data_IF_062837909030
#
_entry.id   IF_062837909030
#
_cell.length_a   1.000
_cell.length_b   1.000
_cell.length_c   1.000
_cell.angle_alpha   90.00
_cell.angle_beta   90.00
_cell.angle_gamma   90.00
#
_symmetry.space_group_name_H-M   'P 1'
#
loop_
_entity.id
_entity.type
_entity.pdbx_description
1 polymer ?
#
# COMPACT_ATOMS: atom_id res chain seq x y z
N UNK A 1 -2.65 23.62 41.90
CA UNK A 1 -1.86 24.06 40.91
C UNK A 1 -2.30 24.86 39.79
N UNK A 2 -3.64 24.51 39.27
CA UNK A 2 -3.93 25.91 38.21
C UNK A 2 -4.24 27.12 38.80
N UNK A 3 -3.26 27.95 39.00
CA UNK A 3 -3.74 29.37 39.31
C UNK A 3 -4.09 29.90 38.56
N UNK A 4 -5.44 30.28 38.36
CA UNK A 4 -6.09 31.03 37.39
C UNK A 4 -5.63 32.40 36.91
N UNK A 5 -4.36 33.36 37.73
CA UNK A 5 -4.24 34.49 37.63
C UNK A 5 -3.06 34.26 36.67
N UNK A 6 -2.05 32.72 36.14
CA UNK A 6 -1.08 32.57 35.46
C UNK A 6 -1.86 32.46 33.86
N UNK A 7 -2.95 32.02 34.11
CA UNK A 7 -3.43 31.60 32.45
C UNK A 7 -4.41 33.17 32.25
N UNK A 8 -4.43 33.85 33.10
CA UNK A 8 -5.04 35.11 32.62
C UNK A 8 -3.94 35.82 32.12
N UNK A 9 -2.79 35.53 33.01
CA UNK A 9 -1.61 36.94 32.60
C UNK A 9 -0.97 36.38 31.19
N UNK A 10 -0.99 34.61 30.60
CA UNK A 10 -0.58 34.35 29.43
C UNK A 10 -1.09 34.81 28.48
N UNK A 11 -2.60 35.08 28.62
CA UNK A 11 -3.47 35.15 27.27
C UNK A 11 -3.85 36.65 27.70
N UNK A 12 -3.21 37.15 28.28
CA UNK A 12 -3.49 39.04 27.99
C UNK A 12 -2.04 39.27 27.65
N UNK A 13 -1.08 38.18 27.99
CA UNK A 13 0.41 38.77 26.73
C UNK A 13 0.20 38.45 25.38
N UNK A 14 -0.40 37.15 25.00
CA UNK A 14 -0.42 37.15 24.22
C UNK A 14 -1.65 37.85 23.04
N UNK A 15 -2.23 38.61 23.35
CA UNK A 15 -3.65 39.04 23.02
C UNK A 15 -2.84 40.63 22.89
N UNK A 16 -1.82 41.26 23.28
CA UNK A 16 -1.14 42.75 23.37
C UNK A 16 -0.60 42.77 21.88
N UNK A 17 -0.03 41.88 21.37
CA UNK A 17 0.42 41.71 20.11
C UNK A 17 -0.23 41.39 18.89
N UNK A 18 -1.42 40.87 18.88
CA UNK A 18 -2.34 39.80 18.04
C UNK A 18 -1.97 39.04 16.41
N UNK A 19 -1.40 40.57 16.08
CA UNK A 19 -0.82 39.82 14.57
C UNK A 19 0.52 38.91 14.39
N UNK A 20 1.47 39.45 15.83
CA UNK A 20 2.53 39.01 15.59
C UNK A 20 2.50 37.23 16.72
N UNK A 21 1.14 36.98 17.35
CA UNK A 21 1.17 35.93 17.38
C UNK A 21 0.71 35.37 16.94
N UNK A 22 -0.50 35.57 15.90
CA UNK A 22 -0.99 35.02 14.68
C UNK A 22 0.30 34.34 13.79
N UNK A 23 1.02 34.79 13.63
CA UNK A 23 1.90 34.50 12.25
C UNK A 23 2.73 33.67 13.04
N UNK A 24 2.92 33.40 14.38
CA UNK A 24 4.05 32.76 15.14
C UNK A 24 3.48 31.67 15.27
N UNK A 25 2.09 31.58 15.72
CA UNK A 25 1.08 30.67 15.81
C UNK A 25 1.43 29.32 14.14
N UNK A 26 0.62 30.32 13.54
CA UNK A 26 0.19 30.19 12.25
C UNK A 26 1.67 29.26 10.86
N UNK A 27 2.85 29.63 11.39
CA UNK A 27 4.34 28.69 11.38
C UNK A 27 4.27 27.69 11.50
N UNK A 28 3.86 27.28 12.92
CA UNK A 28 4.23 26.52 13.64
C UNK A 28 2.43 25.11 13.73
N UNK A 29 1.27 26.10 13.47
CA UNK A 29 0.65 25.31 12.98
C UNK A 29 0.30 24.77 11.67
N UNK A 30 1.02 25.65 10.79
CA UNK A 30 1.12 25.30 9.20
C UNK A 30 1.96 23.75 9.42
N UNK A 31 3.12 23.94 9.84
CA UNK A 31 4.03 23.10 9.74
C UNK A 31 3.39 21.73 10.30
N UNK A 32 2.71 21.82 11.29
CA UNK A 32 1.95 20.03 11.88
C UNK A 32 0.66 20.25 10.86
N UNK A 33 0.08 21.13 10.32
CA UNK A 33 -0.93 20.69 9.15
C UNK A 33 -0.16 20.23 7.87
N UNK A 34 0.78 20.43 7.43
CA UNK A 34 1.37 19.91 6.40
C UNK A 34 1.81 18.48 6.70
N UNK A 35 2.22 18.43 7.89
CA UNK A 35 2.87 17.07 8.39
C UNK A 35 1.49 15.91 8.48
N UNK A 36 0.56 16.74 9.15
CA UNK A 36 -0.65 15.53 9.11
C UNK A 36 -1.25 15.05 7.55
N UNK A 37 -1.51 16.34 6.85
CA UNK A 37 -2.07 16.13 5.30
C UNK A 37 -1.25 15.05 4.42
N UNK A 38 0.62 15.06 4.85
CA UNK A 38 1.47 14.32 4.10
C UNK A 38 1.27 13.02 4.11
N UNK A 39 1.06 12.76 5.45
CA UNK A 39 1.20 11.37 5.96
C UNK A 39 -0.11 11.00 6.28
N UNK A 40 -1.33 11.30 6.10
CA UNK A 40 -2.63 10.85 6.11
C UNK A 40 -2.82 10.44 4.17
N UNK A 41 -2.12 11.56 3.45
CA UNK A 41 -2.34 11.41 2.19
C UNK A 41 -1.18 9.86 1.57
N UNK A 42 -0.29 9.76 1.88
CA UNK A 42 0.50 9.29 2.00
C UNK A 42 0.07 7.58 2.81
N UNK A 43 -0.40 7.16 3.46
CA UNK A 43 -1.10 6.34 4.01
C UNK A 43 -2.37 6.00 2.72
N UNK A 44 -3.39 7.26 2.54
CA UNK A 44 -4.10 6.71 1.38
C UNK A 44 -3.78 5.97 0.34
N UNK A 45 -2.69 6.81 -0.29
CA UNK A 45 -2.16 6.24 -1.37
C UNK A 45 -1.36 4.57 -1.24
N UNK A 46 -0.92 4.54 0.00
CA UNK A 46 -0.32 3.03 0.57
C UNK A 46 -1.14 2.31 0.61
N UNK A 47 -2.44 2.45 1.38
CA UNK A 47 -3.94 1.25 1.14
C UNK A 47 -4.26 1.13 0.16
N UNK A 48 -4.42 2.36 -0.74
CA UNK A 48 -5.08 1.76 -2.02
C UNK A 48 -4.32 0.92 -2.90
N UNK A 49 -3.22 1.37 -3.23
CA UNK A 49 -2.05 0.22 -3.72
C UNK A 49 -1.85 -1.11 -3.25
N UNK A 50 -1.58 -0.93 -2.16
CA UNK A 50 -1.23 -2.50 -1.19
C UNK A 50 -2.82 -3.93 -1.39
N UNK A 51 -4.20 -2.82 -1.36
CA UNK A 51 -5.33 -3.53 -1.45
C UNK A 51 -5.52 -4.45 -2.89
N UNK A 52 -4.41 -4.21 -3.89
CA UNK A 52 -4.69 -4.84 -5.00
C UNK A 52 -3.80 -6.25 -4.38
N UNK A 53 -3.06 -6.16 -3.35
CA UNK A 53 -2.17 -7.47 -3.11
C UNK A 53 -3.13 -8.02 -1.94
N UNK A 54 -3.81 -7.36 -1.07
CA UNK A 54 -4.42 -8.15 0.01
C UNK A 54 -5.15 -9.77 -0.40
N UNK A 55 -5.91 -9.94 -1.85
CA UNK A 55 -6.43 -10.59 -2.00
C UNK A 55 -5.59 -11.83 -2.92
N UNK A 56 -4.23 -12.01 -2.92
CA UNK A 56 -3.36 -12.83 -3.70
C UNK A 56 -2.58 -13.36 -2.71
N UNK A 57 -1.84 -14.44 -3.10
CA UNK A 57 -0.74 -15.17 -1.95
C UNK A 57 0.58 -14.08 -2.48
N UNK A 58 0.47 -13.16 -1.78
CA UNK A 58 2.03 -12.44 -2.10
C UNK A 58 3.12 -12.96 -1.82
N UNK A 59 3.30 -14.47 -1.66
CA UNK A 59 4.29 -14.86 -1.32
C UNK A 59 4.41 -16.02 -2.62
N UNK A 60 3.92 -15.71 -3.91
CA UNK A 60 3.60 -16.26 -5.30
C UNK A 60 4.59 -15.55 -6.43
N UNK A 61 4.40 -16.25 -7.22
CA UNK A 61 5.39 -15.68 -8.68
C UNK A 61 4.71 -16.64 -10.02
N UNK A 62 4.63 -15.93 -11.14
CA UNK A 62 4.25 -16.41 -12.06
C UNK A 62 5.56 -16.39 -13.49
N UNK A 63 6.09 -17.92 -13.45
CA UNK A 63 7.15 -18.39 -14.57
C UNK A 63 6.03 -18.79 -16.07
N UNK A 64 6.97 -18.62 -16.86
CA UNK A 64 6.92 -18.72 -18.19
C UNK A 64 8.25 -18.88 -19.04
N UNK A 65 8.07 -19.65 -19.94
CA UNK A 65 9.15 -19.86 -20.79
C UNK A 65 9.17 -19.03 -22.04
N UNK A 66 10.31 -17.83 -22.34
CA UNK A 66 10.49 -17.28 -23.25
C UNK A 66 11.59 -17.70 -24.58
N UNK A 67 12.39 -17.01 -24.83
CA UNK A 67 12.95 -17.07 -26.09
C UNK A 67 14.53 -17.00 -25.32
N UNK A 68 15.34 -18.35 -25.74
CA UNK A 68 16.79 -18.40 -25.35
C UNK A 68 18.00 -17.36 -25.93
N UNK A 69 18.70 -16.71 -25.28
CA UNK A 69 19.28 -15.66 -25.74
C UNK A 69 20.56 -16.48 -25.63
N UNK A 70 21.33 -17.39 -25.39
CA UNK A 70 22.00 -17.80 -25.42
C UNK A 70 22.93 -19.50 -25.98
N UNK A 71 23.42 -20.01 -26.87
CA UNK A 71 23.75 -21.16 -27.27
C UNK A 71 24.12 -22.06 -25.68
N UNK A 72 23.55 -22.86 -25.88
CA UNK A 72 23.65 -23.76 -24.60
C UNK A 72 23.38 -25.24 -25.58
N UNK A 73 24.24 -26.24 -24.62
CA UNK A 73 23.66 -27.99 -25.23
C UNK A 73 23.64 -28.34 -26.98
N UNK A 74 24.33 -27.66 -27.37
CA UNK A 74 23.97 -28.13 -28.80
C UNK A 74 22.87 -27.26 -29.42
N UNK A 75 22.15 -26.29 -28.67
CA UNK A 75 21.18 -25.50 -29.45
C UNK A 75 21.16 -23.82 -29.72
N UNK A 76 21.29 -23.29 -30.57
CA UNK A 76 21.58 -22.20 -31.16
C UNK A 76 20.27 -21.09 -29.55
N UNK A 77 21.03 -19.89 -29.88
CA UNK A 77 20.28 -18.58 -29.28
C UNK A 77 18.66 -18.36 -30.25
N UNK A 78 17.96 -17.82 -29.69
CA UNK A 78 16.53 -17.63 -30.18
C UNK A 78 15.46 -18.62 -30.34
N UNK A 79 15.44 -20.01 -29.91
CA UNK A 79 15.30 -21.09 -29.28
C UNK A 79 13.59 -20.68 -28.25
N UNK A 80 12.69 -20.86 -28.64
CA UNK A 80 11.34 -20.83 -27.83
C UNK A 80 11.41 -21.77 -26.53
N UNK A 81 11.72 -21.68 -25.80
CA UNK A 81 11.64 -23.02 -24.16
C UNK A 81 10.04 -22.96 -24.21
N UNK A 82 9.46 -24.41 -24.32
CA UNK A 82 8.23 -24.70 -23.92
C UNK A 82 8.15 -25.45 -22.94
N UNK A 83 7.49 -24.82 -21.96
CA UNK A 83 7.20 -25.80 -20.68
C UNK A 83 6.07 -26.97 -21.21
N UNK A 84 6.23 -27.91 -20.28
CA UNK A 84 5.41 -28.53 -20.56
C UNK A 84 4.84 -29.51 -19.10
N UNK A 85 3.47 -31.02 -19.01
CA UNK A 85 3.43 -31.06 -18.06
C UNK A 85 4.64 -32.07 -16.98
N UNK A 86 5.64 -32.41 -17.67
CA UNK A 86 6.62 -33.18 -17.19
C UNK A 86 7.20 -32.11 -15.88
N UNK A 87 7.66 -30.66 -16.32
CA UNK A 87 7.77 -30.03 -15.89
C UNK A 87 7.38 -29.46 -14.28
N UNK A 88 6.00 -29.99 -14.26
CA UNK A 88 4.85 -29.63 -13.25
C UNK A 88 5.46 -30.83 -12.41
N UNK A 89 5.54 -31.70 -13.00
CA UNK A 89 6.26 -33.13 -11.65
C UNK A 89 7.74 -33.08 -11.59
N UNK A 90 7.92 -32.43 -12.37
CA UNK A 90 9.79 -32.94 -12.05
C UNK A 90 10.28 -30.84 -10.77
N UNK A 91 9.34 -30.32 -10.99
CA UNK A 91 9.30 -28.63 -9.93
C UNK A 91 8.58 -29.36 -8.65
N UNK A 92 7.79 -30.38 -8.77
CA UNK A 92 6.55 -30.71 -7.38
C UNK A 92 8.13 -31.72 -6.80
N UNK A 93 8.74 -32.48 -7.60
CA UNK A 93 9.25 -33.60 -6.76
C UNK A 93 10.70 -32.78 -6.00
N UNK A 94 11.32 -32.02 -6.96
CA UNK A 94 12.77 -31.64 -7.16
C UNK A 94 12.71 -30.07 -6.03
N UNK A 95 11.60 -29.64 -5.67
CA UNK A 95 11.37 -28.09 -5.25
C UNK A 95 10.55 -28.24 -4.24
N UNK A 96 10.86 -28.76 -2.65
CA UNK A 96 10.06 -29.29 -1.92
C UNK A 96 9.42 -27.60 -1.72
N UNK A 97 10.03 -26.79 -1.24
CA UNK A 97 9.46 -25.18 -0.55
C UNK A 97 8.39 -24.63 -1.86
N UNK A 98 8.15 -25.21 -3.01
CA UNK A 98 6.83 -24.71 -3.96
C UNK A 98 6.08 -25.26 -2.81
N UNK A 99 4.86 -25.01 -2.23
CA UNK A 99 3.97 -25.57 -1.70
C UNK A 99 2.91 -25.82 -2.45
N UNK A 100 2.65 -24.87 -3.80
CA UNK A 100 0.89 -24.62 -4.64
C UNK A 100 2.18 -24.46 -5.92
N UNK A 101 1.87 -25.34 -6.90
CA UNK A 101 1.96 -25.10 -8.21
C UNK A 101 0.88 -25.37 -9.06
N UNK A 102 0.36 -24.58 -9.54
CA UNK A 102 -0.76 -24.69 -10.42
C UNK A 102 -0.24 -24.40 -12.29
N UNK A 103 0.05 -25.57 -13.21
CA UNK A 103 -0.24 -25.22 -14.47
C UNK A 103 -1.10 -24.54 -14.86
N UNK A 104 -0.61 -23.92 -16.21
CA UNK A 104 -2.12 -22.79 -16.35
C UNK A 104 -2.09 -22.72 -18.01
N UNK A 105 -2.82 -22.56 -18.95
CA UNK A 105 -3.12 -22.16 -20.10
C UNK A 105 -4.41 -21.15 -20.32
N UNK A 106 -3.76 -20.60 -21.40
CA UNK A 106 -4.98 -19.13 -21.79
C UNK A 106 -5.30 -19.28 -23.17
N UNK A 107 -6.37 -19.81 -23.30
CA UNK A 107 -6.92 -19.96 -24.90
C UNK A 107 -6.75 -18.71 -25.97
N UNK A 108 -6.06 -18.52 -26.85
CA UNK A 108 -5.74 -17.49 -27.68
C UNK A 108 -4.32 -16.20 -27.38
N UNK A 109 -4.01 -16.98 -26.76
CA UNK A 109 -2.45 -16.43 -26.00
C UNK A 109 -2.94 -14.83 -24.36
N UNK A 110 -1.81 -14.41 -24.59
CA UNK A 110 -2.41 -12.97 -23.02
C UNK A 110 -2.94 -12.24 -24.19
N UNK A 111 -4.17 -11.87 -23.46
CA UNK A 111 -4.84 -10.63 -23.98
C UNK A 111 -6.19 -11.14 -25.14
N UNK A 112 -6.03 -12.51 -25.22
CA UNK A 112 -7.24 -12.98 -26.38
C UNK A 112 -8.36 -12.65 -26.08
N UNK A 113 -9.43 -12.74 -26.50
CA UNK A 113 -10.67 -12.88 -26.27
C UNK A 113 -11.13 -13.82 -27.31
N UNK A 114 -12.10 -15.43 -26.52
CA UNK A 114 -12.36 -16.02 -27.74
C UNK A 114 -14.20 -16.19 -27.48
N UNK A 115 -14.38 -16.80 -28.50
CA UNK A 115 -16.09 -16.44 -28.64
C UNK A 115 -16.62 -17.60 -27.91
N UNK A 116 -17.63 -17.15 -27.49
CA UNK A 116 -17.83 -18.30 -25.70
C UNK A 116 -19.63 -18.00 -26.78
N UNK A 117 -20.33 -18.63 -26.86
CA UNK A 117 -21.89 -18.84 -27.33
C UNK A 117 -22.99 -19.35 -26.18
N UNK A 118 -24.37 -18.86 -25.87
CA UNK A 118 -25.19 -19.79 -25.14
C UNK A 118 -26.25 -18.98 -25.99
N UNK A 119 -27.43 -20.33 -26.74
CA UNK A 119 -28.37 -20.04 -27.32
C UNK A 119 -27.88 -18.55 -28.20
N UNK A 120 -29.00 -17.74 -28.34
CA UNK A 120 -28.50 -16.54 -29.14
C UNK A 120 -27.27 -15.32 -28.87
N UNK A 121 -27.08 -15.71 -27.34
CA UNK A 121 -25.81 -14.78 -26.67
C UNK A 121 -24.41 -15.42 -27.14
N UNK A 122 -23.38 -13.94 -27.30
CA UNK A 122 -22.57 -14.20 -27.93
C UNK A 122 -21.43 -13.26 -27.39
N UNK A 123 -20.47 -13.56 -26.88
CA UNK A 123 -19.19 -12.50 -26.45
C UNK A 123 -18.19 -13.17 -26.04
N UNK A 124 -17.09 -12.14 -26.14
CA UNK A 124 -15.15 -12.89 -26.26
C UNK A 124 -14.84 -12.75 -24.71
N UNK A 125 -14.64 -14.02 -24.16
CA UNK A 125 -13.92 -14.31 -22.72
C UNK A 125 -12.64 -14.27 -22.65
N UNK A 126 -11.84 -14.45 -21.64
CA UNK A 126 -10.85 -15.14 -21.49
C UNK A 126 -11.08 -16.16 -20.98
N UNK A 127 -10.38 -17.90 -21.82
CA UNK A 127 -10.75 -19.24 -20.97
C UNK A 127 -9.18 -19.81 -20.58
N UNK A 128 -9.13 -19.65 -19.42
CA UNK A 128 -8.54 -20.61 -18.38
C UNK A 128 -8.60 -22.09 -18.72
N UNK A 129 -7.46 -22.74 -18.60
CA UNK A 129 -7.42 -23.86 -18.73
C UNK A 129 -6.17 -23.79 -17.11
N UNK A 130 -7.01 -24.27 -16.36
CA UNK A 130 -5.90 -24.59 -14.63
C UNK A 130 -6.31 -26.03 -13.79
N UNK A 131 -5.81 -25.76 -12.77
CA UNK A 131 -5.65 -26.92 -11.75
C UNK A 131 -6.87 -26.19 -10.84
N UNK A 132 -7.13 -26.74 -9.51
CA UNK A 132 -7.81 -26.42 -9.19
C UNK A 132 -7.07 -25.56 -7.63
N UNK A 133 -5.57 -26.26 -7.39
CA UNK A 133 -4.84 -25.38 -6.57
C UNK A 133 -4.56 -23.95 -6.85
N UNK A 134 -5.17 -23.41 -8.25
CA UNK A 134 -5.31 -21.86 -8.41
C UNK A 134 -5.76 -20.88 -7.31
N UNK A 135 -6.70 -21.68 -6.44
CA UNK A 135 -7.55 -20.85 -5.62
C UNK A 135 -6.83 -20.46 -5.12
N UNK A 136 -5.57 -21.25 -4.10
CA UNK A 136 -4.43 -20.82 -3.47
C UNK A 136 -3.86 -19.37 -3.80
N UNK A 137 -3.80 -19.05 -5.04
CA UNK A 137 -3.17 -18.19 -5.38
C UNK A 137 -3.37 -17.11 -5.95
N UNK A 138 -4.59 -17.04 -6.81
CA UNK A 138 -5.91 -16.44 -6.63
C UNK A 138 -6.81 -15.82 -5.75
N UNK A 139 -7.10 -14.69 -5.06
CA UNK A 139 -8.35 -14.86 -4.34
C UNK A 139 -9.68 -14.81 -4.94
N UNK A 140 -9.91 -15.96 -5.87
CA UNK A 140 -11.37 -16.72 -6.26
C UNK A 140 -12.22 -17.16 -5.26
N UNK A 141 -13.54 -16.42 -4.95
CA UNK A 141 -14.51 -16.95 -4.63
C UNK A 141 -15.46 -17.74 -5.25
N UNK A 142 -16.04 -18.80 -4.70
CA UNK A 142 -17.39 -19.69 -5.65
C UNK A 142 -18.43 -18.82 -4.79
N UNK A 143 -19.25 -18.25 -5.61
CA UNK A 143 -20.68 -17.96 -4.97
C UNK A 143 -21.91 -18.58 -5.68
N UNK A 144 -21.54 -20.12 -6.27
CA UNK A 144 -22.74 -20.76 -6.51
C UNK A 144 -22.01 -21.95 -7.05
N UNK A 145 -22.40 -23.00 -6.99
CA UNK A 145 -22.08 -24.38 -7.00
C UNK A 145 -20.22 -24.82 -6.70
N UNK A 146 -19.65 -25.08 -7.42
CA UNK A 146 -18.44 -25.31 -6.80
C UNK A 146 -17.09 -25.55 -8.22
N UNK A 147 -15.92 -25.11 -7.46
CA UNK A 147 -14.81 -24.76 -8.60
C UNK A 147 -14.58 -26.43 -9.01
N UNK A 148 -13.66 -25.88 -9.87
CA UNK A 148 -12.84 -27.02 -10.99
C UNK A 148 -12.39 -28.51 -9.56
N UNK A 149 -12.39 -29.78 -9.30
CA UNK A 149 -11.93 -30.92 -8.76
C UNK A 149 -10.82 -31.60 -9.31
N UNK A 150 -10.20 -32.17 -8.71
CA UNK A 150 -9.52 -33.52 -8.66
C UNK A 150 -9.78 -34.63 -9.91
N UNK A 151 -10.92 -34.65 -9.70
CA UNK A 151 -12.14 -35.79 -10.77
C UNK A 151 -11.89 -34.73 -12.00
N UNK A 152 -12.18 -34.01 -12.20
CA UNK A 152 -12.05 -32.91 -13.14
C UNK A 152 -11.14 -32.57 -14.36
N UNK A 153 -9.93 -32.90 -13.58
CA UNK A 153 -8.41 -33.01 -14.22
C UNK A 153 -8.50 -34.62 -14.82
N UNK A 154 -8.52 -35.71 -14.00
CA UNK A 154 -8.20 -36.93 -13.90
C UNK A 154 -9.63 -37.47 -14.87
N UNK A 155 -10.56 -37.27 -14.99
CA UNK A 155 -11.78 -37.92 -15.83
C UNK A 155 -11.97 -36.93 -16.95
N UNK A 156 -10.80 -35.64 -17.26
CA UNK A 156 -11.15 -34.96 -18.58
C UNK A 156 -12.00 -34.29 -18.38
N UNK A 157 -13.08 -33.91 -17.55
CA UNK A 157 -14.39 -33.53 -17.80
C UNK A 157 -14.48 -31.95 -18.52
N UNK A 158 -15.61 -32.02 -19.27
CA UNK A 158 -15.97 -30.85 -19.83
C UNK A 158 -16.73 -30.60 -19.19
N UNK A 159 -16.48 -29.25 -17.82
CA UNK A 159 -16.91 -28.47 -16.97
C UNK A 159 -16.28 -27.17 -17.56
N UNK A 160 -17.07 -26.24 -16.53
CA UNK A 160 -16.63 -24.70 -16.72
C UNK A 160 -16.76 -24.27 -15.44
N UNK A 161 -16.30 -23.34 -15.01
CA UNK A 161 -17.05 -21.99 -14.05
C UNK A 161 -16.80 -20.35 -14.47
N UNK A 162 -17.65 -19.87 -14.25
CA UNK A 162 -17.51 -18.49 -14.96
C UNK A 162 -17.57 -17.88 -13.85
N UNK A 163 -17.30 -16.57 -14.22
CA UNK A 163 -17.33 -15.43 -13.33
C UNK A 163 -18.84 -14.67 -13.39
N UNK A 164 -18.62 -13.71 -12.44
CA UNK A 164 -19.67 -13.30 -11.88
C UNK A 164 -20.04 -12.11 -13.63
N UNK A 165 -19.28 -11.78 -14.56
CA UNK A 165 -19.22 -10.45 -15.19
C UNK A 165 -19.82 -11.52 -16.57
N UNK A 166 -19.21 -12.45 -16.74
CA UNK A 166 -19.44 -13.91 -17.53
C UNK A 166 -21.17 -13.91 -17.66
N UNK A 167 -21.69 -14.24 -15.80
CA UNK A 167 -23.05 -14.45 -15.93
C UNK A 167 -24.13 -13.28 -16.52
N UNK A 168 -23.40 -12.12 -16.27
CA UNK A 168 -23.97 -11.29 -16.27
C UNK A 168 -24.67 -10.58 -17.85
N UNK A 169 -23.55 -10.68 -18.91
CA UNK A 169 -23.93 -10.98 -20.20
C UNK A 169 -24.18 -11.90 -20.74
N UNK A 170 -24.38 -13.11 -20.21
CA UNK A 170 -24.85 -14.13 -20.95
C UNK A 170 -26.46 -14.82 -20.32
N UNK A 171 -26.78 -14.56 -19.22
CA UNK A 171 -27.73 -14.97 -18.76
C UNK A 171 -28.61 -13.95 -17.99
N UNK A 172 -29.55 -14.22 -17.71
CA UNK A 172 -31.01 -13.22 -17.08
C UNK A 172 -30.28 -12.92 -15.69
N UNK A 173 -30.97 -12.15 -15.24
CA UNK A 173 -30.73 -11.79 -13.59
C UNK A 173 -30.94 -12.48 -12.51
N UNK A 174 -32.41 -13.42 -13.01
CA UNK A 174 -33.35 -14.48 -12.20
C UNK A 174 -32.51 -15.88 -12.28
N UNK A 175 -31.81 -16.05 -13.68
CA UNK A 175 -31.40 -17.13 -14.26
C UNK A 175 -30.13 -17.70 -13.16
N UNK A 176 -30.18 -18.76 -13.20
CA UNK A 176 -29.10 -19.87 -12.11
C UNK A 176 -28.40 -20.31 -13.49
N UNK A 177 -27.08 -20.42 -13.38
CA UNK A 177 -26.26 -20.46 -14.80
C UNK A 177 -25.43 -21.97 -14.30
N UNK A 178 -25.64 -22.30 -13.06
CA UNK A 178 -25.21 -23.92 -12.57
C UNK A 178 -26.13 -25.03 -13.59
N UNK A 179 -25.38 -25.40 -14.01
CA UNK A 179 -26.28 -27.35 -14.96
C UNK A 179 -26.49 -27.03 -16.18
N UNK A 180 -26.41 -25.49 -16.88
CA UNK A 180 -26.24 -24.91 -18.06
C UNK A 180 -25.45 -25.70 -19.18
N UNK A 181 -25.25 -24.84 -20.21
CA UNK A 181 -23.84 -25.03 -21.22
C UNK A 181 -23.61 -23.93 -21.77
N UNK A 182 -22.34 -23.70 -21.76
CA UNK A 182 -21.77 -23.03 -23.02
C UNK A 182 -20.66 -23.65 -23.93
N UNK A 183 -21.00 -22.71 -25.22
CA UNK A 183 -20.20 -23.20 -25.91
C UNK A 183 -19.00 -22.71 -26.12
N UNK A 184 -17.58 -23.04 -26.02
CA UNK A 184 -16.35 -22.63 -26.78
C UNK A 184 -15.59 -22.53 -27.61
N UNK A 185 -15.49 -22.17 -28.80
CA UNK A 185 -14.77 -22.40 -29.79
C UNK A 185 -15.22 -23.43 -30.52
N UNK A 186 -16.72 -23.65 -30.70
CA UNK A 186 -17.28 -25.55 -30.90
C UNK A 186 -17.74 -26.92 -29.74
N UNK A 187 -16.79 -26.09 -28.76
CA UNK A 187 -16.70 -27.16 -27.64
C UNK A 187 -17.77 -26.78 -26.44
N UNK A 188 -18.50 -27.85 -26.32
CA UNK A 188 -19.56 -27.42 -25.06
C UNK A 188 -19.07 -27.79 -23.76
N UNK A 189 -19.58 -27.16 -22.67
CA UNK A 189 -18.92 -27.03 -21.50
C UNK A 189 -20.23 -27.22 -20.69
N UNK A 190 -20.46 -28.05 -19.65
CA UNK A 190 -21.56 -27.60 -18.48
C UNK A 190 -20.51 -26.83 -17.23
N UNK A 191 -21.60 -25.55 -17.16
CA UNK A 191 -21.65 -25.02 -15.86
C UNK A 191 -21.69 -25.65 -14.75
N UNK A 192 -20.86 -25.65 -13.73
CA UNK A 192 -20.40 -26.39 -12.74
C UNK A 192 -20.59 -25.00 -11.42
N UNK A 193 -20.17 -24.37 -11.47
CA UNK A 193 -20.46 -23.07 -10.53
C UNK A 193 -20.06 -21.55 -11.55
N UNK A 194 -20.46 -20.58 -10.44
CA UNK A 194 -20.07 -19.03 -10.77
C UNK A 194 -18.74 -18.54 -9.72
N UNK A 195 -18.02 -17.88 -9.82
CA UNK A 195 -17.17 -17.00 -9.01
C UNK A 195 -16.85 -15.87 -9.18
N UNK A 196 -16.88 -15.24 -8.18
CA UNK A 196 -16.71 -13.55 -8.15
C UNK A 196 -14.83 -13.58 -7.59
N UNK A 197 -14.72 -12.69 -7.84
CA UNK A 197 -12.99 -11.76 -7.06
C UNK A 197 -13.89 -10.78 -6.23
N UNK A 198 -12.50 -11.24 -5.05
CA UNK A 198 -12.19 -10.29 -4.06
C UNK A 198 -11.30 -8.83 -4.62
N UNK A 199 -11.18 -8.57 -5.94
CA UNK A 199 -10.13 -7.64 -6.32
C UNK A 199 -11.40 -7.08 -7.20
N UNK A 200 -11.16 -5.50 -6.75
CA UNK A 200 -12.15 -4.70 -6.83
C UNK A 200 -11.94 -3.64 -8.00
N UNK A 201 -12.67 -3.31 -8.80
CA UNK A 201 -11.80 -1.74 -10.30
C UNK A 201 -12.28 -2.72 -11.34
N UNK A 202 -11.39 -2.04 -12.18
CA UNK A 202 -10.85 -2.90 -13.38
C UNK A 202 -10.17 -4.02 -13.54
N UNK A 203 -9.68 -4.50 -13.02
CA UNK A 203 -8.86 -5.92 -12.71
C UNK A 203 -10.02 -6.64 -12.16
N UNK A 204 -10.62 -6.33 -11.37
CA UNK A 204 -11.71 -7.15 -10.78
C UNK A 204 -12.77 -7.32 -12.20
N UNK A 205 -12.83 -6.28 -12.62
CA UNK A 205 -13.66 -7.01 -13.79
C UNK A 205 -13.52 -7.62 -14.90
N UNK A 206 -12.31 -7.23 -14.94
CA UNK A 206 -11.03 -8.46 -16.16
C UNK A 206 -11.25 -9.79 -15.73
N UNK A 207 -10.99 -10.20 -14.29
CA UNK A 207 -10.55 -11.00 -13.48
C UNK A 207 -11.94 -11.97 -13.54
N UNK A 208 -13.56 -11.25 -13.53
CA UNK A 208 -14.95 -11.39 -13.66
C UNK A 208 -15.25 -12.13 -15.00
N UNK A 209 -14.38 -11.81 -15.73
CA UNK A 209 -14.77 -11.66 -17.13
C UNK A 209 -13.87 -13.42 -17.42
N UNK A 210 -13.28 -13.79 -16.71
CA UNK A 210 -12.96 -15.05 -17.11
C UNK A 210 -13.67 -16.52 -17.06
N UNK A 211 -13.59 -17.55 -17.86
CA UNK A 211 -14.01 -18.86 -17.51
C UNK A 211 -12.76 -19.72 -17.24
N UNK A 212 -12.91 -20.51 -16.55
CA UNK A 212 -11.99 -21.40 -16.07
C UNK A 212 -12.28 -22.55 -16.43
N UNK A 213 -11.67 -23.82 -16.99
CA UNK A 213 -11.85 -24.94 -17.37
C UNK A 213 -10.78 -25.99 -16.93
N UNK A 214 -11.09 -27.55 -16.53
CA UNK A 214 -10.14 -28.27 -16.21
C UNK A 214 -8.96 -28.40 -17.37
N UNK A 215 -7.46 -27.72 -16.73
CA UNK A 215 -6.11 -27.64 -17.62
C UNK A 215 -6.16 -29.31 -18.27
N UNK A 216 -6.48 -29.93 -17.76
CA UNK A 216 -6.11 -31.64 -19.07
C UNK A 216 -7.58 -31.60 -19.93
N UNK A 217 -8.94 -31.15 -19.80
CA UNK A 217 -10.08 -30.33 -20.76
C UNK A 217 -9.54 -30.04 -21.89
N UNK A 218 -8.74 -28.20 -21.26
CA UNK A 218 -7.80 -27.62 -22.24
C UNK A 218 -7.13 -28.10 -22.72
N UNK A 219 -6.39 -28.62 -22.75
CA UNK A 219 -5.15 -29.88 -23.65
C UNK A 219 -5.83 -30.17 -24.50
N UNK A 220 -6.81 -31.30 -24.08
CA UNK A 220 -7.58 -32.05 -25.17
C UNK A 220 -8.80 -31.18 -26.13
N UNK A 221 -9.72 -30.46 -25.49
CA UNK A 221 -10.39 -29.36 -26.49
C UNK A 221 -9.92 -28.41 -27.58
N UNK A 222 -8.96 -28.26 -26.94
CA UNK A 222 -8.14 -27.03 -28.05
C UNK A 222 -6.61 -27.29 -28.16
N UNK A 223 -6.64 -29.24 -28.32
CA UNK A 223 -5.07 -29.09 -29.36
C UNK A 223 -4.04 -28.42 -29.11
N UNK A 224 -3.78 -28.23 -27.57
CA UNK A 224 -2.50 -27.97 -27.13
C UNK A 224 -1.23 -28.86 -26.13
N UNK A 225 -1.34 -30.07 -26.48
CA UNK A 225 -0.46 -31.29 -26.63
C UNK A 225 -0.51 -31.29 -24.96
N UNK A 226 0.53 -31.55 -24.62
CA UNK A 226 1.48 -31.15 -23.43
C UNK A 226 1.81 -30.21 -22.34
N UNK A 227 1.58 -29.15 -23.47
CA UNK A 227 1.71 -27.48 -23.05
C UNK A 227 1.69 -26.94 -21.96
N UNK A 228 2.55 -25.90 -21.51
CA UNK A 228 1.92 -25.34 -20.12
C UNK A 228 2.39 -24.20 -20.51
N UNK A 229 1.61 -22.97 -20.65
CA UNK A 229 1.66 -21.64 -20.97
C UNK A 229 2.29 -20.87 -19.42
N UNK A 230 2.05 -21.05 -18.76
CA UNK A 230 3.18 -20.49 -17.40
C UNK A 230 2.83 -21.23 -16.41
N UNK A 231 3.60 -21.28 -14.91
CA UNK A 231 3.21 -22.07 -14.28
C UNK A 231 2.60 -20.61 -13.01
N UNK A 232 1.68 -20.82 -12.02
CA UNK A 232 1.75 -20.03 -10.75
C UNK A 232 1.91 -20.62 -9.86
N UNK A 233 2.89 -20.25 -9.03
CA UNK A 233 3.87 -20.78 -7.81
C UNK A 233 3.60 -20.36 -6.67
N UNK A 234 3.17 -20.81 -5.65
CA UNK A 234 3.29 -20.25 -4.52
C UNK A 234 4.59 -20.79 -3.32
N UNK A 235 5.45 -20.21 -2.37
CA UNK A 235 6.19 -20.60 -1.94
C UNK A 235 5.68 -21.26 -0.61
N UNK A 236 6.55 -21.93 0.48
CA UNK A 236 5.79 -22.22 1.77
C UNK A 236 6.00 -21.10 2.69
N UNK A 237 5.08 -21.27 3.44
CA UNK A 237 5.31 -19.75 4.52
C UNK A 237 6.74 -19.38 5.13
N UNK A 238 7.06 -18.41 5.55
CA UNK A 238 8.03 -18.06 6.37
C UNK A 238 9.38 -18.37 5.01
N UNK A 239 9.40 -18.95 3.78
CA UNK A 239 10.21 -18.80 2.43
C UNK A 239 10.29 -18.03 1.73
N UNK A 240 11.57 -17.13 1.30
CA UNK A 240 11.06 -16.00 0.34
C UNK A 240 10.87 -16.97 -0.64
N UNK A 241 9.75 -15.92 -1.52
CA UNK A 241 9.43 -16.55 -3.05
C UNK A 241 10.40 -16.72 -4.14
N UNK A 242 10.92 -15.25 -3.34
CA UNK A 242 12.55 -15.18 -4.38
C UNK A 242 13.25 -16.45 -4.61
N UNK A 243 13.61 -16.71 -3.53
CA UNK A 243 14.52 -18.34 -3.31
C UNK A 243 13.86 -19.36 -3.92
N UNK A 244 12.60 -19.44 -3.93
CA UNK A 244 11.69 -20.65 -4.53
C UNK A 244 11.89 -20.58 -6.49
N UNK A 245 11.53 -19.73 -6.46
CA UNK A 245 11.83 -18.99 -8.30
C UNK A 245 13.13 -18.95 -8.36
N UNK A 246 14.33 -18.93 -7.51
CA UNK A 246 15.49 -19.05 -8.65
C UNK A 246 15.99 -20.94 -8.49
N UNK A 247 15.24 -21.48 -7.31
CA UNK A 247 15.58 -22.97 -7.21
C UNK A 247 14.65 -23.24 -8.91
N UNK A 248 13.59 -22.86 -8.93
CA UNK A 248 12.88 -23.50 -10.02
C UNK A 248 13.15 -22.73 -11.39
N UNK A 249 13.59 -22.03 -11.65
CA UNK A 249 14.65 -21.17 -12.72
C UNK A 249 15.34 -22.28 -13.19
N UNK A 250 16.30 -22.61 -12.13
CA UNK A 250 17.76 -23.11 -12.12
C UNK A 250 17.45 -24.93 -12.51
N UNK A 251 16.54 -25.75 -11.87
CA UNK A 251 15.74 -26.58 -12.30
C UNK A 251 15.39 -26.56 -14.03
N UNK A 252 14.51 -25.87 -14.53
CA UNK A 252 14.04 -25.37 -16.16
C UNK A 252 15.17 -25.40 -16.59
N UNK A 253 16.49 -24.53 -16.01
CA UNK A 253 17.67 -24.38 -17.41
C UNK A 253 18.19 -25.63 -17.28
N UNK A 254 18.22 -26.42 -16.36
CA UNK A 254 18.90 -27.67 -16.51
C UNK A 254 17.70 -29.08 -17.46
N UNK A 255 16.62 -28.73 -17.19
CA UNK A 255 16.02 -29.83 -18.04
C UNK A 255 15.71 -29.43 -19.65
N UNK A 256 15.41 -27.98 -19.58
CA UNK A 256 15.54 -27.52 -21.35
C UNK A 256 16.78 -27.34 -22.01
N UNK A 257 17.77 -27.64 -21.07
CA UNK A 257 19.03 -27.30 -21.83
C UNK A 257 19.48 -25.90 -21.85
N UNK A 258 19.71 -24.91 -20.79
CA UNK A 258 19.51 -23.41 -21.01
C UNK A 258 20.98 -23.14 -20.31
N UNK A 259 21.38 -22.04 -21.51
CA UNK A 259 22.70 -21.99 -20.28
C UNK A 259 22.38 -21.26 -18.83
N UNK A 260 22.94 -21.60 -17.85
CA UNK A 260 22.85 -20.99 -16.46
C UNK A 260 23.05 -19.26 -16.27
N UNK A 261 23.36 -19.04 -16.87
CA UNK A 261 23.16 -17.13 -16.83
C UNK A 261 22.22 -16.91 -17.50
N UNK A 262 21.54 -17.67 -18.59
CA UNK A 262 20.69 -17.49 -19.34
C UNK A 262 19.44 -16.77 -18.94
N UNK A 263 19.53 -15.10 -18.33
CA UNK A 263 18.46 -14.56 -17.60
C UNK A 263 17.15 -14.21 -18.47
N UNK A 264 17.14 -14.38 -19.72
CA UNK A 264 15.81 -14.43 -21.18
C UNK A 264 15.42 -15.47 -21.31
N UNK A 265 15.94 -16.49 -20.68
CA UNK A 265 14.96 -17.49 -21.55
C UNK A 265 13.83 -18.23 -20.27
N UNK A 266 13.57 -17.29 -19.54
CA UNK A 266 12.70 -18.01 -18.56
C UNK A 266 12.20 -16.08 -18.58
N UNK A 267 11.02 -15.36 -17.89
CA UNK A 267 10.51 -14.48 -17.62
C UNK A 267 9.15 -14.98 -16.48
N UNK A 268 9.42 -13.96 -15.77
CA UNK A 268 8.73 -13.89 -14.40
C UNK A 268 8.18 -13.00 -14.08
N UNK A 269 6.94 -13.09 -12.81
CA UNK A 269 6.71 -11.72 -12.58
C UNK A 269 6.08 -12.35 -10.75
N UNK A 270 6.96 -11.95 -10.05
CA UNK A 270 7.18 -12.07 -8.75
C UNK A 270 6.45 -11.55 -7.47
N UNK A 271 5.36 -11.51 -7.03
CA UNK A 271 4.25 -10.74 -6.55
C UNK A 271 5.23 -10.19 -4.73
N UNK A 272 5.96 -11.14 -4.29
CA UNK A 272 6.69 -10.38 -3.49
C UNK A 272 7.75 -9.35 -3.70
N UNK A 273 8.37 -9.76 -4.46
CA UNK A 273 9.38 -8.68 -5.24
C UNK A 273 8.52 -7.70 -5.41
N UNK A 274 7.57 -7.79 -6.08
CA UNK A 274 6.98 -6.31 -6.59
C UNK A 274 6.14 -5.65 -5.22
N UNK A 275 5.58 -6.63 -4.15
CA UNK A 275 4.93 -5.71 -2.93
C UNK A 275 6.16 -5.00 -1.85
N UNK A 276 7.30 -5.67 -1.92
CA UNK A 276 8.44 -5.15 -1.27
C UNK A 276 8.67 -3.89 -1.78
N UNK A 277 9.09 -4.13 -3.31
CA UNK A 277 9.49 -3.00 -3.74
C UNK A 277 8.22 -1.96 -2.98
N UNK A 278 7.14 -2.13 -4.06
CA UNK A 278 6.02 -0.63 -3.09
C UNK A 278 6.25 -0.75 -1.93
N UNK A 279 6.45 -1.30 -0.61
CA UNK A 279 6.51 -0.65 0.46
C UNK A 279 8.27 -0.16 0.98
N UNK A 280 9.19 -0.61 0.48
CA UNK A 280 10.65 0.29 0.17
C UNK A 280 9.97 1.90 -0.43
N UNK A 281 9.26 1.93 -1.85
CA UNK A 281 8.80 3.44 -2.13
C UNK A 281 7.82 3.89 -1.27
N UNK A 282 6.92 3.58 -0.71
CA UNK A 282 6.30 4.03 0.64
C UNK A 282 7.07 4.78 1.82
N UNK A 283 7.95 3.57 2.57
CA UNK A 283 8.93 4.04 3.36
C UNK A 283 9.97 4.90 3.09
N UNK A 284 10.42 5.24 1.72
CA UNK A 284 11.02 6.20 1.07
C UNK A 284 10.17 7.63 1.53
N UNK A 285 9.01 7.48 0.39
CA UNK A 285 7.75 8.81 1.08
C UNK A 285 8.14 9.32 2.47
N UNK A 286 7.64 8.15 3.23
CA UNK A 286 7.54 8.71 4.87
C UNK A 286 8.75 8.88 5.32
N UNK A 287 9.99 8.96 4.93
CA UNK A 287 11.18 9.69 5.27
C UNK A 287 11.45 10.97 4.94
N UNK A 288 10.69 11.17 3.54
CA UNK A 288 10.60 12.53 3.41
C UNK A 288 9.82 13.42 4.18
N UNK A 289 8.46 12.90 4.10
CA UNK A 289 7.72 13.68 4.81
C UNK A 289 7.92 13.61 6.17
N UNK A 290 8.61 13.15 6.52
CA UNK A 290 9.62 13.06 8.29
C UNK A 290 10.48 14.83 8.10
N UNK A 291 11.30 14.42 7.46
CA UNK A 291 12.16 15.26 7.08
C UNK A 291 11.71 16.58 6.92
N UNK A 292 10.29 17.01 5.58
CA UNK A 292 10.03 18.22 5.45
C UNK A 292 8.99 18.63 6.79
N UNK A 293 8.37 17.95 7.03
CA UNK A 293 7.83 18.15 8.30
C UNK A 293 8.33 18.51 9.27
N UNK A 294 9.29 17.99 10.09
CA UNK A 294 10.34 18.02 10.97
C UNK A 294 11.22 19.73 10.48
N UNK A 295 11.35 19.84 9.30
CA UNK A 295 12.27 21.34 8.91
C UNK A 295 11.03 21.90 8.70
N UNK A 296 9.80 22.03 8.36
CA UNK A 296 8.47 22.98 8.79
C UNK A 296 8.62 23.46 10.18
N UNK A 297 8.68 22.54 11.15
CA UNK A 297 8.41 22.74 12.75
C UNK A 297 9.46 23.20 13.19
N UNK A 298 10.80 22.70 12.65
CA UNK A 298 12.02 23.75 13.05
C UNK A 298 11.62 25.10 12.86
N UNK A 299 11.45 25.76 11.35
CA UNK A 299 11.68 26.86 10.87
C UNK A 299 10.05 27.59 12.01
N UNK A 300 9.29 27.31 11.85
CA UNK A 300 7.66 27.24 13.08
C UNK A 300 8.56 27.64 14.51
N UNK A 301 9.15 26.86 15.03
CA UNK A 301 9.99 27.22 16.53
C UNK A 301 11.13 28.27 16.51
N UNK A 302 11.87 28.46 15.43
CA UNK A 302 12.99 29.51 15.08
C UNK A 302 11.80 30.81 15.30
N UNK A 303 10.62 30.85 14.72
CA UNK A 303 9.57 31.90 14.97
C UNK A 303 8.96 32.73 16.12
N UNK A 304 8.51 31.16 16.90
CA UNK A 304 8.16 30.92 17.86
C UNK A 304 9.34 31.84 19.08
N UNK A 305 10.84 31.36 19.27
CA UNK A 305 11.63 31.72 19.70
C UNK A 305 12.18 32.95 19.37
N UNK A 306 12.15 33.51 18.63
CA UNK A 306 12.47 34.89 18.24
C UNK A 306 11.23 35.95 18.70
N UNK A 307 10.34 35.68 18.61
CA UNK A 307 8.88 36.24 19.24
C UNK A 307 8.69 36.45 20.73
N UNK A 308 8.92 34.96 21.15
CA UNK A 308 9.41 35.20 22.82
C UNK A 308 10.82 35.77 22.98
N UNK A 309 11.41 36.01 22.77
CA UNK A 309 12.83 36.76 23.06
C UNK A 309 12.27 38.13 22.76
N UNK A 310 11.67 38.83 21.76
CA UNK A 310 10.99 40.26 21.85
C UNK A 310 9.94 40.57 23.17
N UNK A 311 9.37 39.57 23.73
CA UNK A 311 8.50 39.70 24.44
C UNK A 311 9.63 39.50 25.73
N UNK A 312 10.30 38.74 26.07
CA UNK A 312 11.41 38.87 26.96
C UNK A 312 11.78 40.13 27.19
N UNK A 313 12.31 40.99 25.82
CA UNK A 313 13.12 42.13 25.92
C UNK A 313 12.15 43.08 26.27
N UNK A 314 10.81 43.25 25.95
CA UNK A 314 9.93 43.96 26.37
C UNK A 314 9.43 43.74 27.78
N UNK A 315 9.71 42.67 28.70
CA UNK A 315 8.73 42.63 30.30
C UNK A 315 10.45 42.43 30.90
N UNK A 316 11.57 43.22 30.54
CA UNK A 316 12.40 43.16 31.01
C UNK A 316 12.46 43.65 32.56
N UNK A 317 12.05 44.54 32.19
CA UNK A 317 11.47 45.49 33.85
C UNK A 317 10.75 44.64 35.00
N UNK A 318 9.53 44.05 34.64
CA UNK A 318 9.13 43.49 35.33
C UNK A 318 9.58 41.59 35.84
N UNK A 319 10.58 41.23 34.84
CA UNK A 319 11.20 40.03 35.31
C UNK A 319 12.35 40.41 36.32
N UNK A 320 13.14 41.94 36.40
CA UNK A 320 14.15 42.16 36.83
C UNK A 320 13.47 42.68 38.18
N UNK A 321 11.95 43.28 38.62
CA UNK A 321 11.42 43.43 39.85
C UNK A 321 11.10 42.55 40.32
N UNK A 322 10.50 41.35 39.43
CA UNK A 322 10.02 39.94 39.98
C UNK A 322 11.50 39.35 40.90
N UNK A 323 12.49 39.28 40.39
CA UNK A 323 13.86 38.66 41.01
C UNK A 323 14.04 39.86 41.80
N UNK A 324 14.46 41.03 42.23
CA UNK A 324 14.48 41.45 43.08
C UNK A 324 13.53 41.09 44.31
N UNK A 325 12.76 40.76 44.41
CA UNK A 325 11.74 40.39 44.82
C UNK A 325 12.03 39.12 45.37
N UNK A 326 12.81 38.41 45.26
CA UNK A 326 13.35 36.85 45.08
C UNK A 326 12.99 35.64 44.56
N UNK A 327 12.13 36.06 43.57
CA UNK A 327 11.61 34.78 42.09
C UNK A 327 12.95 34.21 41.89
N UNK A 328 12.94 33.15 41.90
CA UNK A 328 13.91 31.60 41.70
C UNK A 328 14.61 31.69 40.38
N UNK A 329 15.33 31.59 39.82
CA UNK A 329 15.70 31.46 37.88
C UNK A 329 14.42 30.57 37.53
N UNK A 330 14.19 29.21 38.27
CA UNK A 330 13.86 28.16 37.28
C UNK A 330 12.04 28.87 37.76
N UNK A 331 11.83 29.44 38.53
CA UNK A 331 10.29 30.38 38.31
C UNK A 331 10.40 30.79 37.13
N UNK A 332 11.08 31.80 36.65
CA UNK A 332 11.17 32.52 35.60
C UNK A 332 11.02 31.75 34.19
N UNK A 333 12.34 30.75 34.26
CA UNK A 333 12.46 29.92 32.80
C UNK A 333 10.83 29.35 33.04
N UNK A 334 10.58 28.41 34.31
CA UNK A 334 9.22 27.44 33.93
C UNK A 334 8.08 28.43 33.21
N UNK A 335 7.97 29.54 33.56
CA UNK A 335 6.97 30.49 33.32
C UNK A 335 6.99 31.05 31.29
N UNK A 336 8.05 30.94 31.18
CA UNK A 336 8.12 31.20 29.49
C UNK A 336 8.43 30.22 28.80
N UNK A 337 8.65 28.91 29.45
CA UNK A 337 8.79 27.62 28.78
C UNK A 337 6.98 27.11 28.23
N UNK A 338 6.07 27.46 29.77
CA UNK A 338 4.71 27.43 29.26
C UNK A 338 4.01 28.17 28.86
N UNK A 339 4.59 29.26 28.55
CA UNK A 339 4.14 30.21 27.55
C UNK A 339 4.19 29.72 26.27
N UNK A 340 5.83 29.14 25.93
CA UNK A 340 5.86 28.72 24.41
C UNK A 340 5.19 27.47 24.32
N UNK A 341 5.12 26.45 25.56
CA UNK A 341 4.24 24.91 24.88
C UNK A 341 2.82 25.60 25.39
N UNK A 342 1.91 26.54 25.31
CA UNK A 342 0.63 26.68 25.36
C UNK A 342 0.42 27.57 24.02
N UNK A 343 1.52 28.17 23.26
CA UNK A 343 0.96 28.63 22.27
C UNK A 343 1.34 27.87 21.08
N UNK A 344 2.89 26.86 21.62
CA UNK A 344 2.79 26.07 20.31
C UNK A 344 1.36 24.80 20.53
N UNK A 345 1.17 24.38 21.75
CA UNK A 345 0.32 23.87 21.69
C UNK A 345 -0.99 24.34 21.22
N UNK A 346 -1.67 24.88 20.95
CA UNK A 346 -3.02 26.05 20.62
C UNK A 346 -2.64 26.22 19.09
N UNK A 347 -1.37 26.27 18.68
CA UNK A 347 -1.28 26.25 17.37
C UNK A 347 -1.56 25.23 16.85
N UNK A 348 -0.57 23.64 17.36
CA UNK A 348 -0.65 22.53 16.51
C UNK A 348 -2.10 21.94 17.04
N UNK A 349 -2.71 22.18 17.94
CA UNK A 349 -4.35 21.64 17.77
C UNK A 349 -4.72 22.44 16.95
N UNK A 350 -4.78 23.45 16.67
CA UNK A 350 -5.43 23.91 15.25
C UNK A 350 -5.58 23.52 13.81
N UNK A 351 -3.49 23.16 13.71
CA UNK A 351 -2.96 22.85 12.59
C UNK A 351 -3.55 21.44 12.63
N UNK A 352 -2.90 20.39 13.53
CA UNK A 352 -3.74 19.37 13.73
C UNK A 352 -5.47 18.89 13.19
N UNK A 353 -6.25 19.39 13.90
CA UNK A 353 -7.65 19.66 13.34
C UNK A 353 -8.15 20.04 11.87
N UNK A 354 -7.18 21.14 11.58
CA UNK A 354 -7.65 21.34 10.20
C UNK A 354 -6.93 20.66 9.12
N UNK A 355 -5.53 19.77 9.30
CA UNK A 355 -5.22 18.80 8.52
C UNK A 355 -6.23 17.33 8.35
N UNK A 356 -7.05 16.95 10.08
CA UNK A 356 -7.72 15.69 9.86
C UNK A 356 -9.26 16.34 8.90
N UNK A 357 -9.60 17.45 9.23
CA UNK A 357 -10.95 17.40 8.50
C UNK A 357 -10.67 17.63 6.76
N UNK A 358 -9.50 17.96 6.09
CA UNK A 358 -8.89 18.42 4.91
C UNK A 358 -8.87 16.91 4.24
N UNK A 359 -8.57 15.76 4.64
CA UNK A 359 -8.09 14.87 4.84
C UNK A 359 -9.42 14.08 4.85
N UNK A 360 -10.62 14.59 6.07
CA UNK A 360 -11.60 14.04 5.57
C UNK A 360 -12.67 14.21 4.41
N UNK A 361 -12.21 15.47 3.92
CA UNK A 361 -12.71 16.39 3.05
C UNK A 361 -11.92 16.15 1.30
N UNK A 362 -11.31 15.41 1.40
CA UNK A 362 -10.27 14.67 0.61
C UNK A 362 -10.99 13.35 -0.14
N UNK A 363 -11.32 12.59 1.11
CA UNK A 363 -11.47 11.20 1.11
C UNK A 363 -13.25 10.95 0.49
N UNK A 364 -14.01 12.39 0.86
CA UNK A 364 -15.33 12.13 0.99
C UNK A 364 -15.11 12.80 -0.76
N UNK A 365 -14.44 13.41 -1.50
CA UNK A 365 -14.60 14.08 -2.76
C UNK A 365 -13.88 12.66 -3.71
N UNK A 366 -12.77 12.17 -2.80
CA UNK A 366 -11.95 10.73 -3.91
C UNK A 366 -13.71 9.49 -3.82
N UNK A 367 -14.17 9.88 -3.38
CA UNK A 367 -15.69 8.90 -3.49
C UNK A 367 -16.15 7.62 -3.71
N UNK A 368 -14.95 7.16 -4.74
CA UNK A 368 -14.99 6.03 -5.28
C UNK A 368 -14.65 4.85 -4.23
N UNK A 369 -15.24 3.65 -4.19
CA UNK A 369 -14.63 2.44 -3.60
C UNK A 369 -13.12 2.02 -4.94
N UNK A 370 -13.24 2.63 -5.87
CA UNK A 370 -12.21 1.98 -6.75
C UNK A 370 -11.07 3.35 -7.18
N UNK A 371 -11.45 3.96 -6.41
CA UNK A 371 -9.97 5.03 -6.38
C UNK A 371 -8.98 4.44 -6.27
N UNK A 372 -7.61 4.65 -6.41
CA UNK A 372 -6.21 4.15 -5.73
C UNK A 372 -5.84 5.61 -4.69
N UNK A 373 -6.92 6.21 -3.98
CA UNK A 373 -7.00 6.82 -2.88
C UNK A 373 -8.06 6.34 -1.99
N UNK A 374 -7.44 5.09 -1.17
CA UNK A 374 -8.53 4.72 0.17
C UNK A 374 -7.75 5.12 1.31
N UNK A 375 -9.40 5.78 1.87
CA UNK A 375 -9.41 5.50 3.88
C UNK A 375 -7.96 6.15 4.43
N UNK A 376 -8.02 7.59 3.57
CA UNK A 376 -6.82 8.33 4.36
C UNK A 376 -6.88 8.80 6.00
N UNK A 377 -6.09 7.28 6.17
CA UNK A 377 -6.76 7.46 7.73
C UNK A 377 -5.38 7.77 8.86
N UNK A 378 -5.46 8.78 9.89
CA UNK A 378 -3.92 8.95 10.98
C UNK A 378 -4.02 8.24 11.90
N UNK A 379 -3.67 7.21 11.92
CA UNK A 379 -3.26 5.92 13.09
C UNK A 379 -3.25 6.91 14.36
N UNK A 380 -3.59 6.42 15.62
CA UNK A 380 -3.50 7.12 16.27
C UNK A 380 -1.89 7.08 16.81
N UNK A 381 -1.22 6.31 16.49
CA UNK A 381 0.31 6.57 17.16
C UNK A 381 0.80 7.55 16.21
N UNK A 382 0.53 8.06 14.94
CA UNK A 382 0.99 9.03 14.25
C UNK A 382 0.27 10.40 15.20
N UNK A 383 -0.71 10.53 15.17
CA UNK A 383 -1.45 11.71 16.10
C UNK A 383 -0.34 11.92 17.46
N UNK A 384 -0.32 10.64 18.46
CA UNK A 384 0.68 10.88 19.05
C UNK A 384 2.08 11.55 19.15
N UNK A 385 2.49 10.79 18.02
CA UNK A 385 4.02 10.97 17.77
C UNK A 385 4.26 12.36 17.27
N UNK A 386 3.48 12.95 16.42
CA UNK A 386 2.76 14.14 16.13
C UNK A 386 2.79 15.11 16.68
N UNK A 387 2.49 15.11 18.66
CA UNK A 387 1.98 15.57 19.69
C UNK A 387 3.22 15.63 20.40
N UNK A 388 4.22 14.77 20.61
CA UNK A 388 5.11 14.28 21.18
C UNK A 388 5.97 15.21 20.49
N UNK A 389 6.38 15.37 18.79
CA UNK A 389 7.09 16.45 18.70
C UNK A 389 6.50 17.58 18.77
N UNK A 390 5.67 18.18 18.70
CA UNK A 390 4.84 19.25 18.82
C UNK A 390 6.05 19.90 20.33
N UNK A 391 5.34 18.99 21.76
CA UNK A 391 5.73 19.32 22.89
C UNK A 391 7.17 19.56 22.95
N UNK A 392 8.22 18.58 22.12
CA UNK A 392 9.23 19.17 21.92
C UNK A 392 9.85 20.05 21.31
N UNK A 393 9.25 20.58 20.20
CA UNK A 393 9.44 21.51 19.60
C UNK A 393 9.30 22.75 20.13
N UNK A 394 8.08 23.14 20.98
CA UNK A 394 7.47 24.06 22.26
C UNK A 394 8.55 24.25 23.44
N UNK A 395 8.89 23.16 24.06
CA UNK A 395 9.73 23.08 24.63
C UNK A 395 11.27 23.94 24.49
N UNK A 396 11.78 23.35 23.01
CA UNK A 396 12.83 24.45 22.89
C UNK A 396 12.51 25.49 22.20
N UNK A 397 11.80 25.93 21.70
CA UNK A 397 11.20 27.35 21.08
C UNK A 397 11.46 28.03 22.34
N UNK A 398 10.89 27.89 23.80
CA UNK A 398 11.27 28.41 24.65
C UNK A 398 12.65 28.54 25.28
N UNK A 399 13.15 27.70 25.10
CA UNK A 399 14.42 27.61 25.84
C UNK A 399 15.71 28.76 25.53
N UNK A 400 16.01 29.18 24.22
CA UNK A 400 16.76 30.12 24.15
C UNK A 400 16.11 31.16 24.49
N UNK A 401 14.59 32.07 24.80
CA UNK A 401 13.94 33.34 25.26
C UNK A 401 14.05 32.97 26.97
N UNK A 402 14.14 32.04 27.51
CA UNK A 402 14.49 31.25 29.46
C UNK A 402 15.91 32.04 29.56
N UNK A 403 16.70 31.41 28.61
CA UNK A 403 18.17 31.60 28.98
C UNK A 403 18.41 32.95 29.16
N UNK A 404 18.05 33.63 28.41
CA UNK A 404 18.24 35.26 27.75
C UNK A 404 17.72 35.83 29.38
N UNK A 405 16.15 35.90 29.71
CA UNK A 405 15.39 36.15 30.72
C UNK A 405 16.34 35.98 32.26
N UNK A 406 16.89 34.69 32.03
CA UNK A 406 17.85 35.10 33.41
C UNK A 406 19.01 35.93 33.12
N UNK A 407 19.49 36.06 31.78
CA UNK A 407 20.87 36.67 32.26
C UNK A 407 20.15 38.64 32.42
N UNK A 408 19.62 38.53 32.54
CA UNK A 408 18.92 39.84 33.24
C UNK A 408 19.42 40.19 34.55
N UNK A 409 20.15 41.64 34.68
CA UNK A 409 20.82 41.75 36.18
C UNK A 409 19.59 42.54 36.80
N UNK A 410 19.06 42.52 38.15
CA UNK A 410 17.89 43.23 38.47
C UNK A 410 18.44 44.75 39.11
N UNK A 411 19.76 44.86 38.62
CA UNK A 411 20.06 46.12 39.01
C UNK A 411 20.12 47.31 37.48
N UNK A 412 20.38 46.65 36.41
CA UNK A 412 20.06 46.84 35.06
C UNK A 412 18.63 47.31 34.79
N UNK A 413 17.73 45.99 35.28
CA UNK A 413 16.61 46.05 34.64
C UNK A 413 15.69 47.41 35.08
N UNK A 414 16.27 48.13 36.40
CA UNK A 414 15.58 48.68 37.19
C UNK A 414 16.01 50.22 36.73
N UNK A 415 17.53 50.60 35.81
CA UNK A 415 17.95 51.65 35.37
C UNK A 415 17.87 51.82 33.43
N UNK A 416 16.80 50.87 32.93
CA UNK A 416 16.93 50.93 31.62
C UNK A 416 15.61 51.73 31.75
N UNK A 417 15.49 52.91 31.24
CA UNK A 417 14.40 54.06 31.00
C UNK A 417 13.88 53.41 29.70
#
# INVERSE_FOLDING_TARGET
MFDLDRWQEIFSTLAKNPLRTFLTAFGVGWGLFMLIVMMGAGNGLENGVTREFTNVATNSFFLWGQRSSKPYGGFGPGRQIRMTEDDYFSIREQVPDAETIAPRNQLGGFGGGNLVVRGNQSESFSIMGDYPQIMEVEGIDVLSGRFINALDIQEKRKVAIIGTRVKELLFEESEDPVGDYLMINGVYFSIVGVFGTRTDGDRGERDESRIYVPFTTFQKAFNNGNQVGWFAIKSKEGVPATVVEQEVVTLLQRLHSVDPDDRRAFGSFNLEERYNQIQGLFGGINILVWIVGIGTLVAGVIGVSNIMLVIVKERTKEIGVRRALGATPWHIISQILLESIVLTGIAGYVGLMTGLITLDGVALMAGDENSMFQHPQVDLDMVLQSLMVLIIAGAGAGLIPASRAIAVHPVEALRAD
#
